data_IF_084968727860
#
_entry.id   IF_084968727860
#
_cell.length_a   1.000
_cell.length_b   1.000
_cell.length_c   1.000
_cell.angle_alpha   90.00
_cell.angle_beta   90.00
_cell.angle_gamma   90.00
#
_symmetry.space_group_name_H-M   'P 1'
#
loop_
_entity.id
_entity.type
_entity.pdbx_description
1 polymer ?
#
# COMPACT_ATOMS: atom_id res chain seq x y z
N UNK A 1 29.79 -12.97 14.40
CA UNK A 1 28.91 -12.87 12.63
C UNK A 1 27.57 -11.96 13.03
N UNK A 2 28.15 -11.02 12.78
CA UNK A 2 26.96 -9.88 12.30
C UNK A 2 26.06 -10.20 11.66
N UNK A 3 24.81 -10.44 11.54
CA UNK A 3 24.02 -10.53 10.43
C UNK A 3 23.84 -9.24 9.92
N UNK A 4 23.75 -9.40 8.36
CA UNK A 4 23.13 -8.00 7.85
C UNK A 4 21.80 -7.44 8.28
N UNK A 5 21.82 -5.92 8.93
CA UNK A 5 20.74 -5.36 9.34
C UNK A 5 20.41 -5.27 7.63
N UNK A 6 19.28 -5.55 7.26
CA UNK A 6 18.27 -5.60 6.24
C UNK A 6 18.11 -4.04 6.18
N UNK A 7 18.50 -3.63 4.94
CA UNK A 7 18.31 -2.30 4.78
C UNK A 7 16.62 -2.05 4.11
N UNK A 8 16.08 -1.66 5.04
CA UNK A 8 14.75 -1.54 4.57
C UNK A 8 14.57 -0.41 3.80
N UNK A 9 13.62 -0.58 2.94
CA UNK A 9 13.58 0.38 1.68
C UNK A 9 12.24 1.60 2.18
N UNK A 10 12.41 2.59 2.67
CA UNK A 10 10.96 3.75 2.88
C UNK A 10 9.79 2.97 2.35
N UNK A 11 8.67 3.91 2.40
CA UNK A 11 7.29 2.97 2.55
C UNK A 11 7.16 3.97 0.93
N UNK A 12 7.70 5.05 0.73
CA UNK A 12 7.75 5.78 -0.52
C UNK A 12 8.18 5.33 -1.95
N UNK A 13 9.11 4.08 -1.38
CA UNK A 13 9.38 3.89 -2.98
C UNK A 13 8.68 2.95 -3.24
N UNK A 14 8.11 2.46 -2.66
CA UNK A 14 6.56 2.18 -3.82
C UNK A 14 5.61 2.68 -4.71
N UNK A 15 6.19 3.98 -4.48
CA UNK A 15 6.34 4.92 -5.94
C UNK A 15 7.07 4.93 -7.15
N UNK A 16 8.16 3.95 -7.08
CA UNK A 16 8.90 4.00 -8.28
C UNK A 16 8.22 2.15 -9.22
N UNK A 17 7.33 1.75 -8.54
CA UNK A 17 6.25 0.72 -9.18
C UNK A 17 4.63 1.22 -9.76
N UNK A 18 4.60 2.34 -9.06
CA UNK A 18 3.08 2.64 -9.17
C UNK A 18 3.00 3.84 -10.11
N UNK A 19 2.33 3.43 -11.18
CA UNK A 19 1.84 4.90 -12.39
C UNK A 19 0.70 5.57 -11.41
N UNK A 20 1.10 7.20 -11.85
CA UNK A 20 0.36 8.00 -11.32
C UNK A 20 -1.22 8.07 -11.27
N UNK A 21 -1.82 7.59 -12.14
CA UNK A 21 -3.38 7.56 -12.20
C UNK A 21 -3.56 6.43 -11.10
N UNK A 22 -3.14 5.46 -11.11
CA UNK A 22 -3.01 4.23 -9.85
C UNK A 22 -3.24 5.07 -8.89
N UNK A 23 -1.91 5.64 -8.87
CA UNK A 23 -1.66 6.24 -6.93
C UNK A 23 -2.72 6.90 -7.05
N UNK A 24 -3.23 7.96 -7.61
CA UNK A 24 -4.71 9.22 -7.42
C UNK A 24 -6.00 7.98 -7.20
N UNK A 25 -5.94 7.32 -7.92
CA UNK A 25 -7.38 5.94 -7.17
C UNK A 25 -6.69 5.45 -6.41
N UNK A 26 -5.99 4.84 -5.65
CA UNK A 26 -5.72 4.50 -4.44
C UNK A 26 -5.91 5.46 -3.49
N UNK A 27 -5.15 6.44 -3.50
CA UNK A 27 -5.46 7.86 -2.31
C UNK A 27 -6.98 8.12 -2.24
N UNK A 28 -7.75 8.14 -3.49
CA UNK A 28 -9.06 8.68 -3.72
C UNK A 28 -10.18 7.92 -2.86
N UNK A 29 -9.53 5.73 -3.25
CA UNK A 29 -10.33 5.05 -2.70
C UNK A 29 -9.63 5.05 -1.47
N UNK A 30 -8.85 5.25 -0.37
CA UNK A 30 -8.76 5.16 1.03
C UNK A 30 -9.13 6.68 1.34
N UNK A 31 -9.11 7.77 0.99
CA UNK A 31 -10.04 8.97 2.01
C UNK A 31 -11.29 8.84 1.48
N UNK A 32 -12.07 8.12 0.31
CA UNK A 32 -13.33 7.94 0.33
C UNK A 32 -14.17 6.58 1.65
N UNK A 33 -13.36 5.80 1.55
CA UNK A 33 -13.62 4.81 2.84
C UNK A 33 -13.43 5.35 4.27
N UNK A 34 -12.54 6.26 4.62
CA UNK A 34 -12.59 6.93 5.62
C UNK A 34 -13.85 6.72 6.89
N UNK A 35 -14.33 7.37 6.19
CA UNK A 35 -16.39 7.58 7.21
C UNK A 35 -16.47 5.86 7.58
N UNK A 36 -16.44 4.99 7.33
CA UNK A 36 -16.35 3.96 7.67
C UNK A 36 -15.57 3.09 8.43
N UNK A 37 -14.01 3.68 8.11
CA UNK A 37 -13.50 2.90 8.81
C UNK A 37 -13.10 2.76 10.53
N UNK A 38 -12.27 2.42 11.80
CA UNK A 38 -12.26 2.94 12.60
C UNK A 38 -11.50 3.77 12.58
N UNK A 39 -11.31 4.82 13.76
CA UNK A 39 -10.75 6.29 14.08
C UNK A 39 -9.18 5.74 13.79
N UNK A 40 -8.59 4.74 14.24
CA UNK A 40 -7.07 4.60 14.07
C UNK A 40 -6.22 4.68 12.83
N UNK A 41 -7.65 4.08 11.78
CA UNK A 41 -6.79 4.82 10.28
C UNK A 41 -6.89 6.10 10.17
N UNK A 42 -7.88 6.74 10.63
CA UNK A 42 -8.42 7.91 10.19
C UNK A 42 -7.44 9.09 10.63
N UNK A 43 -7.09 8.57 12.50
CA UNK A 43 -6.44 9.69 12.50
C UNK A 43 -4.65 10.05 12.09
N UNK A 44 -3.87 8.56 11.45
CA UNK A 44 -2.87 9.49 11.06
C UNK A 44 -2.83 10.19 9.98
N UNK A 45 -3.76 9.18 8.75
CA UNK A 45 -4.34 10.45 7.79
C UNK A 45 -4.36 11.97 8.03
N UNK A 46 -5.45 11.84 8.65
CA UNK A 46 -5.63 13.53 9.64
C UNK A 46 -4.26 14.21 9.78
N UNK A 47 -3.36 13.78 11.05
CA UNK A 47 -2.31 14.34 10.84
C UNK A 47 -1.48 14.21 10.12
N UNK A 48 -1.47 13.72 9.06
CA UNK A 48 -0.28 14.10 8.31
C UNK A 48 -1.34 14.72 6.71
N UNK A 49 -2.18 14.90 6.63
CA UNK A 49 -2.99 15.93 6.07
C UNK A 49 -2.86 17.32 6.51
N UNK A 50 -3.01 17.47 7.93
CA UNK A 50 -2.49 18.69 8.55
C UNK A 50 -1.07 19.22 8.13
N UNK A 51 -0.27 18.38 8.50
CA UNK A 51 1.35 18.86 8.54
C UNK A 51 1.75 18.95 6.97
N UNK A 52 1.44 18.23 6.02
CA UNK A 52 2.36 18.06 4.51
C UNK A 52 1.19 18.21 3.18
N UNK A 53 -0.02 18.31 3.70
CA UNK A 53 -1.02 18.43 2.16
C UNK A 53 -1.79 19.55 2.26
N UNK A 54 -1.56 20.64 1.19
CA UNK A 54 -2.14 21.48 0.76
C UNK A 54 -3.26 21.89 0.13
N UNK A 55 -4.09 21.99 0.84
CA UNK A 55 -5.45 22.26 -0.79
C UNK A 55 -5.56 23.49 -0.70
N UNK A 56 -5.44 23.80 -2.16
CA UNK A 56 -5.50 25.36 -2.72
C UNK A 56 -7.22 25.96 -2.61
N UNK A 57 -7.48 26.67 -1.92
CA UNK A 57 -8.65 27.34 -1.36
C UNK A 57 -9.14 27.09 0.01
N UNK A 58 -8.31 26.27 1.10
CA UNK A 58 -8.65 25.43 2.16
C UNK A 58 -7.34 26.06 3.16
N UNK A 59 -7.78 26.78 4.01
CA UNK A 59 -7.21 26.88 5.21
C UNK A 59 -6.37 25.98 5.57
N UNK A 60 -7.41 25.01 6.11
CA UNK A 60 -7.58 23.70 6.52
C UNK A 60 -7.75 22.47 5.99
N UNK A 61 -6.92 21.89 5.47
CA UNK A 61 -6.94 20.62 4.29
C UNK A 61 -7.87 19.35 4.76
N UNK A 62 -7.91 19.39 5.82
CA UNK A 62 -9.02 18.45 6.30
C UNK A 62 -10.75 18.56 6.57
N UNK A 63 -10.89 20.06 6.05
CA UNK A 63 -12.05 20.68 5.65
C UNK A 63 -12.56 20.35 3.98
N UNK A 64 -11.79 19.87 3.23
CA UNK A 64 -11.64 19.86 2.07
C UNK A 64 -12.40 18.34 1.60
N UNK A 65 -13.53 18.85 0.65
CA UNK A 65 -14.35 17.63 0.11
C UNK A 65 -12.69 16.73 -0.39
N UNK A 66 -13.23 15.41 -0.47
CA UNK A 66 -12.53 14.01 -0.75
C UNK A 66 -12.07 14.43 -2.54
N UNK A 67 -12.86 14.82 -3.31
CA UNK A 67 -12.64 14.96 -4.93
C UNK A 67 -11.22 15.86 -4.94
N UNK A 68 -11.39 17.35 -4.09
CA UNK A 68 -10.26 18.41 -3.75
C UNK A 68 -9.17 17.66 -3.43
N UNK A 69 -9.15 16.82 -2.31
CA UNK A 69 -8.04 17.02 -1.19
C UNK A 69 -7.08 15.33 -1.66
N UNK A 70 -7.85 14.48 -3.01
CA UNK A 70 -7.13 13.46 -3.61
C UNK A 70 -5.93 13.84 -4.14
N UNK A 71 -5.91 14.61 -5.05
CA UNK A 71 -4.69 15.75 -5.92
C UNK A 71 -3.61 15.77 -5.54
N UNK A 72 -3.47 16.50 -3.98
CA UNK A 72 -2.61 17.08 -3.17
C UNK A 72 -2.15 16.06 -2.57
N UNK A 73 -3.40 14.99 -1.60
CA UNK A 73 -2.47 14.04 -1.10
C UNK A 73 -1.91 12.96 -1.97
N UNK A 74 -2.00 12.70 -3.33
CA UNK A 74 -1.40 12.45 -3.70
C UNK A 74 0.50 12.32 -4.33
N UNK A 75 0.42 13.90 -4.57
CA UNK A 75 1.74 14.68 -4.31
C UNK A 75 2.59 14.19 -3.07
N UNK A 76 1.64 14.67 -1.97
CA UNK A 76 2.69 14.57 -0.70
C UNK A 76 2.52 13.27 0.00
N UNK A 77 1.80 12.38 -0.97
CA UNK A 77 2.11 10.05 -1.03
C UNK A 77 3.30 9.84 -1.11
N UNK A 78 3.78 10.69 -2.41
CA UNK A 78 5.25 10.83 -3.38
C UNK A 78 6.28 10.80 -2.28
N UNK A 79 6.27 11.63 -1.31
CA UNK A 79 7.51 12.47 -0.91
C UNK A 79 7.48 11.85 1.09
N UNK A 80 6.27 11.39 1.28
CA UNK A 80 6.07 10.98 3.10
C UNK A 80 5.89 9.57 2.86
N UNK A 81 6.82 8.67 3.25
CA UNK A 81 6.67 7.25 3.88
C UNK A 81 5.57 6.91 4.98
N UNK A 82 5.49 8.04 5.98
CA UNK A 82 4.22 8.06 6.76
C UNK A 82 2.79 8.11 6.44
N UNK A 83 3.25 9.32 5.61
CA UNK A 83 1.28 9.01 4.61
C UNK A 83 1.50 8.05 3.80
N UNK A 84 2.46 7.36 3.35
CA UNK A 84 1.98 6.12 2.14
C UNK A 84 1.71 5.34 3.40
N UNK A 85 2.39 4.60 4.46
CA UNK A 85 2.02 3.82 5.07
C UNK A 85 0.60 3.92 5.64
N UNK A 86 0.01 5.15 5.87
CA UNK A 86 -1.16 5.65 6.83
C UNK A 86 -2.51 5.11 5.51
N UNK A 87 -1.82 6.01 4.17
CA UNK A 87 -2.94 5.53 2.74
C UNK A 87 -3.50 3.94 2.88
N UNK A 88 -2.11 3.53 2.82
CA UNK A 88 -2.04 1.66 2.41
C UNK A 88 -2.67 1.00 3.61
N UNK A 89 -2.97 1.35 5.01
CA UNK A 89 -3.14 0.73 5.81
C UNK A 89 -4.60 0.56 5.83
N UNK A 90 -5.65 2.10 5.51
CA UNK A 90 -7.03 2.55 5.32
C UNK A 90 -7.88 1.85 3.90
N UNK A 91 -6.80 1.53 3.37
CA UNK A 91 -6.84 1.35 1.70
C UNK A 91 -6.98 0.09 2.13
N UNK A 92 -6.10 -0.62 2.34
CA UNK A 92 -5.89 -2.59 2.37
C UNK A 92 -7.05 -2.44 3.55
N UNK A 93 -7.41 -1.88 4.62
CA UNK A 93 -8.74 -2.07 5.40
C UNK A 93 -10.10 -2.14 4.70
N UNK A 94 -10.65 -1.27 3.45
CA UNK A 94 -11.15 -0.98 2.60
C UNK A 94 -11.73 -1.84 1.59
N UNK A 95 -10.67 -3.38 1.41
CA UNK A 95 -10.43 -4.22 0.31
C UNK A 95 -10.58 -5.14 1.40
N UNK A 96 -11.08 -6.09 2.37
CA UNK A 96 -10.40 -6.83 3.01
C UNK A 96 -10.93 -8.52 2.29
N UNK A 97 -11.57 -8.81 1.22
CA UNK A 97 -11.73 -9.62 0.79
C UNK A 97 -10.63 -9.72 -0.80
N UNK A 98 -10.44 -8.72 -0.63
CA UNK A 98 -8.98 -9.01 -1.50
C UNK A 98 -8.32 -9.68 -0.60
N UNK A 99 -7.91 -8.71 0.21
CA UNK A 99 -6.56 -8.75 1.09
C UNK A 99 -6.82 -10.16 1.83
N UNK A 100 -7.61 -10.79 1.95
CA UNK A 100 -7.92 -12.53 2.62
C UNK A 100 -7.51 -12.94 1.50
N UNK A 101 -8.01 -13.22 0.02
CA UNK A 101 -7.27 -14.05 -0.96
C UNK A 101 -5.94 -13.91 -1.16
N UNK A 102 -5.74 -13.09 -1.42
CA UNK A 102 -4.16 -12.25 -1.39
C UNK A 102 -3.04 -13.27 -0.48
N UNK A 103 -3.79 -12.56 1.03
CA UNK A 103 -3.13 -13.57 2.19
C UNK A 103 -3.25 -14.92 1.91
N UNK A 104 -4.34 -15.77 1.28
CA UNK A 104 -4.29 -17.00 1.52
C UNK A 104 -3.48 -17.66 -0.13
N UNK A 105 -3.29 -16.64 -0.84
CA UNK A 105 -2.38 -16.89 -2.54
C UNK A 105 -0.70 -16.72 -1.92
N UNK A 106 -0.62 -15.91 -0.92
CA UNK A 106 0.75 -15.38 -0.48
C UNK A 106 1.26 -17.36 0.39
N UNK A 107 0.37 -17.55 1.64
CA UNK A 107 0.40 -18.16 2.33
C UNK A 107 0.92 -19.57 1.41
N UNK A 108 -0.33 -19.95 0.92
CA UNK A 108 -0.28 -20.97 -0.08
C UNK A 108 1.09 -21.43 -1.16
N UNK A 109 2.11 -19.83 -1.34
CA UNK A 109 3.16 -20.54 -1.98
C UNK A 109 4.53 -20.11 -1.24
N UNK A 110 4.17 -20.26 -0.20
CA UNK A 110 5.75 -20.19 1.13
C UNK A 110 5.85 -19.01 1.39
N UNK A 111 4.84 -17.89 1.45
CA UNK A 111 5.56 -16.57 1.94
C UNK A 111 5.27 -16.29 3.13
N UNK A 112 6.43 -15.86 4.09
CA UNK A 112 6.70 -15.77 5.39
C UNK A 112 5.43 -14.31 4.95
N UNK A 113 4.83 -14.08 5.66
CA UNK A 113 3.45 -13.01 5.75
C UNK A 113 3.39 -12.62 7.20
N UNK A 114 3.04 -11.66 8.02
CA UNK A 114 2.28 -11.20 8.97
C UNK A 114 0.88 -11.53 8.69
N UNK A 115 0.18 -11.88 9.78
CA UNK A 115 -1.37 -11.49 9.94
C UNK A 115 -2.10 -10.29 8.80
N UNK A 116 -2.77 -11.05 8.06
CA UNK A 116 -4.00 -9.89 7.53
C UNK A 116 -4.35 -8.52 8.17
N UNK A 117 -4.33 -9.15 9.72
CA UNK A 117 -4.96 -7.23 10.73
C UNK A 117 -3.62 -7.37 11.08
N UNK A 118 -2.55 -7.61 11.32
CA UNK A 118 -1.43 -6.91 11.51
C UNK A 118 -0.99 -5.47 10.97
N UNK A 119 -0.85 -4.76 12.39
CA UNK A 119 -0.26 -3.22 11.86
C UNK A 119 0.88 -2.93 11.51
N UNK A 120 1.07 -3.31 9.91
CA UNK A 120 2.15 -3.09 8.95
C UNK A 120 2.43 -1.29 8.97
N UNK A 121 1.89 -0.11 9.91
CA UNK A 121 2.64 0.92 10.07
C UNK A 121 3.21 1.26 10.84
N UNK A 122 3.44 0.31 11.82
CA UNK A 122 4.96 -0.14 12.59
C UNK A 122 6.32 -0.57 12.21
N UNK A 123 6.60 -1.20 10.55
CA UNK A 123 7.59 -1.28 10.38
C UNK A 123 7.95 -0.55 9.54
N UNK A 124 9.66 -0.27 9.77
CA UNK A 124 10.26 0.39 9.22
C UNK A 124 10.26 0.79 7.65
N UNK A 125 9.38 -0.50 7.09
CA UNK A 125 9.30 -0.35 5.41
C UNK A 125 9.28 -1.55 5.16
N UNK A 126 9.75 -1.71 3.50
CA UNK A 126 9.76 -2.53 2.82
C UNK A 126 11.05 -3.23 2.59
N UNK A 127 10.78 -4.45 2.47
CA UNK A 127 12.20 -5.09 2.35
C UNK A 127 12.54 -5.22 0.67
N UNK A 128 13.55 -5.10 0.33
CA UNK A 128 14.25 -5.07 -1.23
C UNK A 128 14.46 -5.99 -1.77
N UNK A 129 13.27 -7.55 -1.71
CA UNK A 129 13.60 -8.93 -2.10
C UNK A 129 12.52 -9.58 -2.21
N UNK A 130 11.76 -9.99 -3.29
CA UNK A 130 10.78 -11.01 -3.26
C UNK A 130 11.21 -12.74 -3.41
N UNK A 131 10.87 -13.26 -2.87
CA UNK A 131 11.13 -15.46 -3.25
C UNK A 131 11.58 -15.24 -4.75
N UNK A 132 12.52 -16.06 -4.60
CA UNK A 132 13.63 -16.36 -5.99
C UNK A 132 12.45 -16.97 -7.11
N UNK A 133 11.99 -16.64 -8.27
CA UNK A 133 11.28 -16.62 -9.65
C UNK A 133 9.62 -16.30 -9.18
N UNK A 134 9.02 -15.43 -8.30
CA UNK A 134 7.82 -14.89 -8.06
C UNK A 134 8.19 -13.51 -8.56
N UNK A 135 7.38 -13.08 -9.36
CA UNK A 135 6.90 -10.93 -10.11
C UNK A 135 5.85 -10.90 -10.03
N UNK A 136 5.27 -9.61 -10.97
CA UNK A 136 3.98 -9.49 -10.34
C UNK A 136 3.04 -10.56 -11.46
N UNK A 137 3.86 -10.38 -12.65
CA UNK A 137 3.12 -11.57 -13.55
C UNK A 137 2.77 -12.54 -13.08
N UNK A 138 3.16 -13.79 -12.08
CA UNK A 138 2.92 -14.80 -12.01
C UNK A 138 2.47 -14.73 -10.82
N UNK A 139 2.11 -14.00 -9.89
CA UNK A 139 1.08 -13.84 -8.83
C UNK A 139 0.04 -13.63 -9.15
N UNK A 140 -0.11 -12.22 -10.41
CA UNK A 140 -1.23 -12.12 -10.56
C UNK A 140 -2.20 -13.40 -11.77
N UNK A 141 -1.39 -13.74 -12.14
CA UNK A 141 -1.39 -14.63 -12.94
C UNK A 141 -2.21 -16.02 -11.54
N UNK A 142 -1.58 -16.63 -11.14
CA UNK A 142 -1.95 -16.91 -10.00
C UNK A 142 -2.99 -16.41 -9.30
N UNK A 143 -3.47 -15.54 -9.29
CA UNK A 143 -4.26 -15.23 -8.50
C UNK A 143 -5.76 -14.73 -9.30
N UNK A 144 -5.45 -14.63 -10.75
CA UNK A 144 -6.75 -14.63 -11.86
C UNK A 144 -7.17 -16.06 -11.59
N UNK A 145 -5.94 -17.58 -11.62
CA UNK A 145 -6.60 -18.94 -11.72
C UNK A 145 -7.30 -19.07 -10.37
N UNK A 146 -7.17 -18.96 -9.74
CA UNK A 146 -7.61 -19.56 -7.86
C UNK A 146 -8.97 -18.36 -7.68
N UNK A 147 -9.30 -17.39 -8.57
CA UNK A 147 -10.53 -16.41 -8.17
C UNK A 147 -10.74 -15.99 -10.03
N UNK A 148 -11.33 -17.08 -10.73
CA UNK A 148 -10.91 -16.60 -12.55
C UNK A 148 -12.69 -15.62 -12.19
N UNK A 149 -13.92 -15.69 -11.14
CA UNK A 149 -15.08 -14.95 -11.00
C UNK A 149 -14.47 -13.44 -10.03
N UNK A 150 -13.39 -13.21 -9.80
CA UNK A 150 -12.89 -11.82 -9.12
C UNK A 150 -12.58 -10.73 -10.01
N UNK A 151 -13.26 -9.69 -10.15
CA UNK A 151 -13.20 -8.58 -10.85
C UNK A 151 -11.93 -7.24 -10.12
N UNK A 152 -11.17 -7.83 -9.14
CA UNK A 152 -10.12 -7.48 -8.44
C UNK A 152 -8.94 -6.65 -10.18
N UNK A 153 -8.21 -5.60 -10.24
CA UNK A 153 -7.16 -5.17 -10.97
C UNK A 153 -6.06 -5.72 -10.74
N UNK A 154 -5.74 -6.27 -11.49
CA UNK A 154 -4.05 -6.18 -11.85
C UNK A 154 -3.32 -5.73 -10.76
N UNK A 155 -3.44 -4.15 -10.44
CA UNK A 155 -2.60 -3.41 -9.87
C UNK A 155 -2.94 -3.39 -8.61
N UNK A 156 -4.35 -3.68 -8.10
CA UNK A 156 -4.85 -4.26 -6.93
C UNK A 156 -4.51 -5.53 -5.97
N UNK A 157 -3.90 -6.23 -6.88
CA UNK A 157 -3.31 -7.70 -6.27
C UNK A 157 -2.30 -7.15 -6.44
N UNK A 158 -1.42 -6.53 -7.18
CA UNK A 158 0.60 -5.96 -7.25
C UNK A 158 0.28 -5.44 -5.71
N UNK A 159 -0.65 -4.27 -5.41
CA UNK A 159 -0.61 -3.80 -4.22
C UNK A 159 -0.86 -4.03 -3.27
N UNK A 160 -1.45 -4.85 -2.77
CA UNK A 160 -2.17 -5.86 -2.23
C UNK A 160 -0.84 -6.43 -1.79
N UNK A 161 -0.45 -7.33 -2.34
CA UNK A 161 0.72 -8.59 -2.59
C UNK A 161 1.95 -7.64 -1.52
N UNK A 162 2.62 -6.53 -2.36
CA UNK A 162 3.54 -5.54 -1.70
C UNK A 162 3.08 -5.64 -0.35
N UNK A 163 1.69 -4.94 0.12
CA UNK A 163 1.33 -4.35 1.43
C UNK A 163 1.64 -5.53 2.44
N UNK A 164 0.87 -6.84 1.82
CA UNK A 164 0.80 -7.78 2.54
C UNK A 164 2.03 -8.41 2.76
N UNK A 165 3.06 -8.73 2.23
CA UNK A 165 4.37 -9.47 2.07
C UNK A 165 5.62 -8.14 2.76
N UNK A 166 5.25 -7.45 2.83
CA UNK A 166 6.18 -6.47 3.30
C UNK A 166 7.09 -6.31 2.50
N UNK A 167 7.20 -5.88 0.78
CA UNK A 167 8.37 -6.45 0.31
C UNK A 167 8.04 -5.41 -1.30
N UNK A 168 9.54 -5.34 -1.63
CA UNK A 168 8.96 -4.74 -3.04
C UNK A 168 10.27 -5.44 -3.85
N UNK A 169 9.57 -5.72 -4.88
CA UNK A 169 10.75 -6.52 -6.17
C UNK A 169 11.88 -5.95 -6.98
N UNK A 170 12.49 -5.26 -6.01
CA UNK A 170 14.05 -4.75 -6.54
C UNK A 170 14.80 -6.32 -6.70
N UNK A 171 15.50 -6.63 -7.62
CA UNK A 171 16.54 -6.97 -7.98
C UNK A 171 17.42 -6.15 -7.48
N UNK A 172 18.47 -6.65 -6.26
CA UNK A 172 19.44 -6.13 -6.05
C UNK A 172 20.22 -6.98 -7.54
N UNK A 173 20.99 -5.98 -7.91
CA UNK A 173 21.50 -6.22 -9.59
C UNK A 173 22.75 -7.04 -9.01
N UNK A 174 21.99 -8.61 -9.47
CA UNK A 174 23.42 -9.31 -9.57
C UNK A 174 24.18 -9.51 -9.92
N UNK A 175 26.04 -9.41 -8.97
CA UNK A 175 27.14 -8.62 -9.29
C UNK A 175 27.94 -8.57 -10.31
#
# INVERSE_FOLDING_TARGET
MTKPTAEFLPFHALNEFMRDDYRLAVVRSALAALPKLPDHFRAPIDKWTKQIVRVPGFRNSLQAPTPLRAGPTAEAFQKSPELVAAILAAWAEAHTDLRSKVFDLLTGRGWEVLPPDADRTKLPGFLPQWPNGEDFDVINKAYATAHPADGASTDDVSLMVVWLSGRLPYHGDDE
#
